data_IF_206150153812
#
_entry.id   IF_206150153812
#
_cell.length_a   1.000
_cell.length_b   1.000
_cell.length_c   1.000
_cell.angle_alpha   90.00
_cell.angle_beta   90.00
_cell.angle_gamma   90.00
#
_symmetry.space_group_name_H-M   'P 1'
#
loop_
_entity.id
_entity.type
_entity.pdbx_description
1 polymer ?
#
# COMPACT_ATOMS: atom_id res chain seq x y z
N UNK A 1 -7.96 4.67 15.02
CA UNK A 1 -9.26 3.66 15.69
C UNK A 1 -10.08 3.70 13.86
N UNK A 2 -9.61 2.70 13.40
CA UNK A 2 -10.39 2.12 11.91
C UNK A 2 -11.93 1.65 12.47
N UNK A 3 -12.31 0.75 13.18
CA UNK A 3 -13.47 0.60 13.56
C UNK A 3 -13.25 -0.27 15.10
N UNK A 4 -14.62 -0.42 15.19
CA UNK A 4 -14.81 -1.16 16.70
C UNK A 4 -15.43 -2.14 15.81
N UNK A 5 -15.08 -3.86 16.63
CA UNK A 5 -16.28 -4.89 16.81
C UNK A 5 -16.72 -5.04 18.17
N UNK A 6 -18.08 -5.13 18.38
CA UNK A 6 -18.69 -5.69 19.36
C UNK A 6 -19.34 -6.77 19.50
N UNK A 7 -18.92 -7.70 20.04
CA UNK A 7 -19.10 -9.17 20.77
C UNK A 7 -20.13 -9.55 21.41
N UNK A 8 -21.16 -9.81 21.90
CA UNK A 8 -21.75 -10.15 23.17
C UNK A 8 -22.90 -10.90 22.90
N UNK A 9 -23.62 -11.69 23.70
CA UNK A 9 -24.27 -13.09 23.88
C UNK A 9 -25.98 -12.55 23.59
N UNK A 10 -26.54 -12.94 22.29
CA UNK A 10 -27.89 -12.57 22.04
C UNK A 10 -28.13 -10.67 22.25
N UNK A 11 -29.52 -10.51 22.84
CA UNK A 11 -29.60 -9.10 22.67
C UNK A 11 -29.18 -8.04 23.46
N UNK A 12 -27.78 -8.34 24.57
CA UNK A 12 -27.00 -8.08 25.42
C UNK A 12 -26.45 -6.84 24.99
N UNK A 13 -25.66 -7.11 23.54
CA UNK A 13 -25.24 -6.58 23.08
C UNK A 13 -25.49 -5.18 22.49
N UNK A 14 -27.09 -5.33 21.51
CA UNK A 14 -27.57 -4.27 21.33
C UNK A 14 -27.92 -3.30 22.54
N UNK A 15 -28.30 -4.26 23.69
CA UNK A 15 -28.87 -3.04 24.63
C UNK A 15 -27.46 -2.17 24.98
N UNK A 16 -26.44 -3.05 24.97
CA UNK A 16 -25.32 -2.49 25.74
C UNK A 16 -24.78 -0.70 24.58
N UNK A 17 -25.19 -1.17 23.10
CA UNK A 17 -25.62 -0.04 22.38
C UNK A 17 -26.27 1.13 22.43
N UNK A 18 -27.65 0.50 22.65
CA UNK A 18 -28.55 1.43 22.48
C UNK A 18 -28.29 2.33 24.18
N UNK A 19 -28.13 1.71 25.21
CA UNK A 19 -28.50 2.63 26.54
C UNK A 19 -27.00 3.70 26.94
N UNK A 20 -26.40 4.00 25.44
CA UNK A 20 -25.31 4.96 25.42
C UNK A 20 -24.09 4.71 26.21
N UNK A 21 -23.94 3.51 26.91
CA UNK A 21 -22.65 3.49 28.03
C UNK A 21 -21.38 3.21 27.65
N UNK A 22 -21.67 3.55 25.83
CA UNK A 22 -20.31 4.07 25.34
C UNK A 22 -19.98 5.39 24.82
N UNK A 23 -19.18 6.27 24.87
CA UNK A 23 -18.83 7.51 24.49
C UNK A 23 -19.18 7.58 23.07
N UNK A 24 -19.94 8.47 22.97
CA UNK A 24 -20.76 8.80 21.21
C UNK A 24 -19.97 9.16 20.12
N UNK A 25 -18.64 8.98 20.50
CA UNK A 25 -16.88 9.10 19.23
C UNK A 25 -16.93 7.61 19.10
N UNK A 26 -16.82 6.73 20.27
CA UNK A 26 -16.89 5.24 20.11
C UNK A 26 -17.82 4.96 18.98
N UNK A 27 -18.89 4.97 19.69
CA UNK A 27 -20.34 4.74 18.85
C UNK A 27 -20.16 4.14 17.83
N UNK A 28 -19.95 5.93 17.17
CA UNK A 28 -19.53 6.47 15.81
C UNK A 28 -18.65 5.76 15.12
N UNK A 29 -17.86 4.50 15.75
CA UNK A 29 -16.85 3.82 15.09
C UNK A 29 -17.02 2.20 15.05
N UNK A 30 -18.24 2.00 15.57
CA UNK A 30 -18.34 0.45 15.64
C UNK A 30 -19.33 0.29 14.10
N UNK A 31 -18.83 -0.95 13.77
CA UNK A 31 -18.82 -1.62 12.65
C UNK A 31 -19.80 -2.44 12.11
N UNK A 32 -19.43 -3.26 13.36
CA UNK A 32 -20.58 -4.52 13.32
C UNK A 32 -20.28 -5.11 14.83
N UNK A 33 -21.98 -5.53 15.02
CA UNK A 33 -22.13 -6.30 15.79
C UNK A 33 -22.34 -8.35 15.99
N UNK A 34 -21.44 -8.81 16.15
CA UNK A 34 -21.50 -10.14 16.59
C UNK A 34 -21.73 -11.13 17.71
N UNK A 35 -22.95 -12.19 17.44
CA UNK A 35 -23.40 -12.80 18.50
C UNK A 35 -22.00 -13.98 18.74
N UNK A 36 -21.43 -13.62 20.30
CA UNK A 36 -20.54 -14.98 20.88
C UNK A 36 -21.24 -15.63 21.86
N UNK A 37 -20.77 -16.77 21.97
CA UNK A 37 -21.61 -18.34 22.45
C UNK A 37 -20.98 -18.08 24.38
N UNK A 38 -19.40 -17.28 24.10
CA UNK A 38 -18.48 -17.02 25.39
C UNK A 38 -18.15 -15.28 25.23
N UNK A 39 -17.66 -15.26 26.44
CA UNK A 39 -17.09 -14.01 27.03
C UNK A 39 -16.02 -13.74 27.58
N UNK A 40 -15.58 -15.11 27.85
CA UNK A 40 -13.84 -15.38 27.92
C UNK A 40 -13.32 -15.16 26.52
N UNK A 41 -11.82 -15.56 26.89
CA UNK A 41 -11.24 -15.13 25.68
C UNK A 41 -11.62 -16.47 24.91
N UNK A 42 -12.57 -17.24 24.65
CA UNK A 42 -12.66 -18.12 23.49
C UNK A 42 -13.77 -17.17 22.61
N UNK A 43 -14.82 -16.57 23.26
CA UNK A 43 -15.64 -15.69 23.15
C UNK A 43 -15.00 -14.54 22.18
N UNK A 44 -13.57 -14.00 22.25
CA UNK A 44 -12.74 -13.43 21.71
C UNK A 44 -12.65 -13.70 20.35
N UNK A 45 -12.14 -14.92 20.56
CA UNK A 45 -11.51 -15.91 19.14
C UNK A 45 -12.62 -16.20 18.42
N UNK A 46 -14.10 -16.26 18.61
CA UNK A 46 -15.26 -16.92 18.17
C UNK A 46 -15.80 -15.45 17.73
N UNK A 47 -15.83 -14.15 18.02
CA UNK A 47 -15.93 -12.94 17.00
C UNK A 47 -14.99 -12.20 16.17
N UNK A 48 -13.47 -12.70 16.50
CA UNK A 48 -12.67 -12.78 15.05
C UNK A 48 -12.82 -13.47 14.37
N UNK A 49 -13.06 -14.65 14.37
CA UNK A 49 -13.59 -15.51 12.74
C UNK A 49 -14.96 -15.18 12.35
N UNK A 50 -15.91 -14.44 13.61
CA UNK A 50 -16.83 -14.17 12.49
C UNK A 50 -17.10 -12.90 11.88
N UNK A 51 -16.07 -12.24 12.60
CA UNK A 51 -15.83 -11.25 11.94
C UNK A 51 -14.76 -10.40 10.58
N UNK A 52 -13.78 -11.69 10.89
CA UNK A 52 -13.27 -11.87 9.38
C UNK A 52 -13.57 -11.89 8.31
N UNK A 53 -14.85 -11.78 7.88
CA UNK A 53 -15.52 -11.49 6.60
C UNK A 53 -15.45 -10.00 6.25
N UNK A 54 -16.52 -9.52 7.14
CA UNK A 54 -16.72 -7.85 7.31
C UNK A 54 -15.05 -7.29 7.20
N UNK A 55 -14.54 -7.52 8.34
CA UNK A 55 -13.33 -7.19 8.08
C UNK A 55 -12.97 -7.12 6.65
N UNK A 56 -12.71 -8.11 6.01
CA UNK A 56 -12.16 -8.32 4.62
C UNK A 56 -12.87 -7.30 3.58
N UNK A 57 -14.00 -7.57 3.58
CA UNK A 57 -14.82 -6.55 3.04
C UNK A 57 -14.98 -4.81 3.29
N UNK A 58 -14.37 -4.64 4.23
CA UNK A 58 -13.77 -3.40 4.28
C UNK A 58 -12.76 -2.99 3.92
N UNK A 59 -11.14 -3.31 4.44
CA UNK A 59 -9.88 -3.49 3.45
C UNK A 59 -10.38 -3.51 1.95
N UNK A 60 -11.06 -4.14 1.34
CA UNK A 60 -11.40 -4.32 -0.28
C UNK A 60 -12.01 -3.11 -0.73
N UNK A 61 -13.30 -2.36 0.39
CA UNK A 61 -13.46 -1.35 -0.18
C UNK A 61 -12.54 0.12 -0.26
N UNK A 62 -11.72 0.06 1.16
CA UNK A 62 -10.89 1.02 0.85
C UNK A 62 -10.25 1.16 -0.39
N UNK A 63 -9.09 -0.25 -0.29
CA UNK A 63 -8.35 -0.20 -1.62
C UNK A 63 -9.19 0.59 -2.74
N UNK A 64 -11.00 -0.15 -3.35
CA UNK A 64 -11.47 0.11 -4.45
C UNK A 64 -11.56 1.65 -4.14
N UNK A 65 -11.56 2.43 -2.93
CA UNK A 65 -11.62 4.37 -3.20
C UNK A 65 -10.41 4.56 -3.28
N UNK A 66 -9.22 4.47 -3.09
CA UNK A 66 -8.16 4.44 -3.20
C UNK A 66 -7.83 4.38 -4.31
N UNK A 67 -8.01 3.55 -5.58
CA UNK A 67 -7.42 3.08 -6.90
C UNK A 67 -8.68 4.19 -7.47
N UNK A 68 -9.93 4.42 -7.36
CA UNK A 68 -10.80 4.90 -8.21
C UNK A 68 -10.75 6.30 -7.66
N UNK A 69 -10.16 7.20 -7.02
CA UNK A 69 -9.59 8.32 -6.27
C UNK A 69 -8.07 8.53 -7.36
N UNK A 70 -7.36 7.53 -7.50
CA UNK A 70 -5.93 7.54 -8.30
C UNK A 70 -6.69 7.69 -9.93
N UNK A 71 -7.45 7.10 -10.39
CA UNK A 71 -8.07 6.99 -11.53
C UNK A 71 -8.41 8.11 -12.04
N UNK A 72 -9.54 8.56 -10.91
CA UNK A 72 -10.02 9.98 -11.06
C UNK A 72 -9.24 11.16 -11.52
N UNK A 73 -8.32 11.21 -10.63
CA UNK A 73 -6.73 12.44 -10.85
C UNK A 73 -6.06 11.78 -12.31
N UNK A 74 -5.80 10.40 -12.60
CA UNK A 74 -4.93 10.10 -13.88
C UNK A 74 -5.97 10.82 -14.04
N UNK A 75 -7.68 11.10 -14.64
CA UNK A 75 -8.33 11.45 -15.83
C UNK A 75 -8.34 13.28 -15.84
N UNK A 76 -7.77 13.73 -15.15
CA UNK A 76 -7.93 15.00 -15.12
C UNK A 76 -7.15 15.40 -16.43
N UNK A 77 -7.72 16.55 -17.20
CA UNK A 77 -6.87 16.92 -18.40
C UNK A 77 -6.14 18.38 -17.85
N UNK A 78 -5.92 18.55 -17.30
CA UNK A 78 -4.85 19.80 -16.66
C UNK A 78 -3.80 19.37 -15.37
N UNK A 79 -3.06 18.08 -15.80
CA UNK A 79 -2.32 17.44 -14.99
C UNK A 79 -2.86 17.40 -13.16
N UNK A 80 -3.89 15.95 -13.42
CA UNK A 80 -4.05 15.51 -12.13
C UNK A 80 -3.11 15.27 -11.09
N UNK A 81 -3.65 15.12 -9.98
CA UNK A 81 -2.52 14.82 -8.52
C UNK A 81 -2.78 13.37 -8.63
N UNK A 82 -2.02 12.73 -9.73
CA UNK A 82 -1.45 11.10 -9.82
C UNK A 82 0.16 10.96 -10.25
N UNK A 83 1.01 10.12 -9.39
CA UNK A 83 2.47 9.94 -10.10
C UNK A 83 1.71 8.50 -10.19
N UNK A 84 2.48 7.46 -11.20
CA UNK A 84 2.80 6.30 -11.14
C UNK A 84 3.66 5.76 -12.30
N UNK A 85 4.05 4.60 -11.72
CA UNK A 85 5.56 4.23 -12.39
C UNK A 85 6.67 4.52 -11.28
N UNK A 86 7.82 3.50 -11.01
CA UNK A 86 8.66 4.35 -10.10
C UNK A 86 9.46 5.57 -10.44
N UNK A 87 10.05 5.61 -11.56
CA UNK A 87 10.51 7.15 -11.62
C UNK A 87 9.77 8.44 -11.17
N UNK A 88 8.55 8.26 -11.70
CA UNK A 88 8.03 9.56 -11.40
C UNK A 88 7.21 9.31 -9.68
N UNK A 89 6.86 7.93 -9.13
CA UNK A 89 6.83 8.17 -7.78
C UNK A 89 7.65 8.46 -6.57
N UNK A 90 9.20 8.07 -6.84
CA UNK A 90 10.60 8.24 -6.22
C UNK A 90 10.94 10.05 -6.36
N UNK A 91 10.56 10.49 -7.83
CA UNK A 91 10.57 11.92 -7.50
C UNK A 91 9.62 12.69 -6.63
N UNK A 92 8.55 12.23 -6.87
CA UNK A 92 7.26 13.02 -5.99
C UNK A 92 7.60 12.86 -4.79
N UNK A 93 8.01 11.25 -4.22
CA UNK A 93 8.63 11.26 -2.71
C UNK A 93 9.45 12.15 -2.30
N UNK A 94 10.76 12.59 -3.63
CA UNK A 94 11.37 12.96 -3.10
C UNK A 94 11.52 14.79 -2.62
N UNK A 95 10.24 15.20 -3.43
CA UNK A 95 9.73 16.62 -3.16
C UNK A 95 9.14 17.19 -2.50
N UNK A 96 8.31 15.68 -1.50
CA UNK A 96 7.48 15.72 -0.93
C UNK A 96 5.61 15.99 -1.48
N UNK A 97 5.56 15.73 -2.37
CA UNK A 97 4.31 16.04 -3.05
C UNK A 97 3.12 14.82 -2.66
N UNK A 98 3.69 13.42 -2.02
CA UNK A 98 3.14 12.44 -2.53
C UNK A 98 1.91 12.67 -1.03
N UNK A 99 0.78 12.67 -0.92
CA UNK A 99 -0.31 12.30 -0.41
C UNK A 99 0.00 10.79 0.48
N UNK A 100 -0.80 10.06 -0.55
CA UNK A 100 -0.49 8.92 -0.04
C UNK A 100 -0.17 7.97 -1.31
N UNK A 101 1.02 6.98 -0.71
CA UNK A 101 1.53 5.79 -1.62
C UNK A 101 1.02 4.53 -1.95
N UNK A 102 0.46 4.30 -2.70
CA UNK A 102 -0.11 2.96 -2.74
C UNK A 102 0.89 1.73 -3.42
N UNK A 103 0.85 1.19 -2.88
CA UNK A 103 1.91 -0.52 -3.31
C UNK A 103 1.17 -1.71 -3.63
N UNK A 104 1.50 -2.01 -4.33
CA UNK A 104 1.00 -3.56 -4.27
C UNK A 104 1.70 -4.68 -3.70
N UNK A 105 1.01 -5.61 -2.50
CA UNK A 105 1.99 -6.65 -2.11
C UNK A 105 2.54 -7.58 -2.44
N UNK A 106 2.30 -7.79 -4.03
CA UNK A 106 2.75 -8.72 -4.89
C UNK A 106 4.26 -8.10 -5.33
N UNK A 107 4.54 -6.99 -4.89
CA UNK A 107 5.72 -5.94 -5.88
C UNK A 107 7.21 -6.72 -5.21
N UNK A 108 7.59 -7.50 -6.28
CA UNK A 108 8.90 -7.95 -6.25
C UNK A 108 10.22 -7.20 -7.08
N UNK A 109 10.63 -6.58 -6.63
CA UNK A 109 11.27 -5.74 -7.26
C UNK A 109 12.78 -5.06 -6.17
N UNK A 110 13.74 -5.38 -6.93
CA UNK A 110 15.25 -4.95 -5.94
C UNK A 110 16.19 -4.02 -6.77
N UNK A 111 16.26 -3.35 -5.92
CA UNK A 111 17.46 -2.06 -6.46
C UNK A 111 18.89 -2.67 -5.80
N UNK A 112 19.24 -2.93 -6.55
CA UNK A 112 20.97 -3.32 -7.04
C UNK A 112 22.30 -2.73 -7.82
N UNK A 113 23.16 -2.63 -6.84
CA UNK A 113 24.50 -1.68 -7.58
C UNK A 113 24.89 -2.74 -8.29
N UNK A 114 25.35 -2.63 -9.79
CA UNK A 114 26.39 -3.33 -10.19
C UNK A 114 27.67 -2.93 -10.61
N UNK A 115 28.16 -3.98 -10.39
CA UNK A 115 29.94 -3.62 -10.74
C UNK A 115 30.38 -4.55 -11.96
N UNK A 116 30.82 -3.58 -13.04
CA UNK A 116 31.60 -4.45 -14.07
C UNK A 116 33.24 -4.85 -13.73
N UNK A 117 33.24 -6.07 -13.85
CA UNK A 117 34.12 -6.80 -13.35
C UNK A 117 35.24 -6.44 -14.38
N UNK A 118 35.57 -5.88 -15.74
CA UNK A 118 36.62 -5.75 -16.75
C UNK A 118 36.48 -4.18 -16.21
N UNK A 119 35.88 -3.17 -16.84
CA UNK A 119 36.11 -1.65 -16.33
C UNK A 119 35.51 -1.10 -15.03
N UNK A 120 35.09 -1.72 -13.94
CA UNK A 120 35.06 -1.24 -12.87
C UNK A 120 33.40 0.25 -13.07
N UNK A 121 32.97 0.13 -13.98
CA UNK A 121 31.64 0.87 -13.86
C UNK A 121 30.49 0.41 -12.97
N UNK A 122 30.35 1.50 -12.03
CA UNK A 122 29.26 1.33 -11.10
C UNK A 122 27.73 2.05 -12.05
N UNK A 123 26.83 1.26 -11.63
CA UNK A 123 25.38 1.42 -12.03
C UNK A 123 24.57 1.21 -11.12
N UNK A 124 23.37 1.79 -11.15
CA UNK A 124 22.05 1.20 -10.28
C UNK A 124 20.98 0.87 -11.10
N UNK A 125 20.58 -0.19 -10.85
CA UNK A 125 19.30 -0.61 -11.71
C UNK A 125 17.91 -1.32 -10.93
N UNK A 126 17.17 -1.12 -10.80
CA UNK A 126 16.04 -1.77 -10.27
C UNK A 126 15.35 -3.30 -11.07
N UNK A 127 15.94 -4.06 -10.66
CA UNK A 127 15.95 -5.32 -11.49
C UNK A 127 14.54 -6.19 -10.81
N UNK A 128 13.39 -7.11 -11.65
CA UNK A 128 12.64 -8.21 -11.05
C UNK A 128 13.36 -9.04 -10.64
N UNK A 129 12.91 -9.62 -9.49
CA UNK A 129 13.70 -10.66 -9.12
C UNK A 129 14.32 -11.92 -9.47
N UNK A 130 13.68 -12.43 -10.81
CA UNK A 130 13.90 -13.10 -11.62
C UNK A 130 15.08 -12.66 -12.54
N UNK A 131 16.22 -13.55 -12.44
CA UNK A 131 17.55 -13.37 -13.14
C UNK A 131 17.29 -12.98 -14.62
N UNK A 132 17.43 -11.62 -14.53
CA UNK A 132 18.31 -10.89 -15.97
C UNK A 132 19.82 -10.59 -15.78
N UNK A 133 20.07 -11.15 -17.71
CA UNK A 133 21.76 -11.52 -17.72
C UNK A 133 21.99 -9.79 -17.85
N UNK A 134 22.34 -9.42 -16.64
CA UNK A 134 23.19 -8.14 -16.43
C UNK A 134 24.31 -8.38 -17.06
N UNK A 135 24.55 -7.43 -18.20
CA UNK A 135 25.80 -6.83 -19.46
C UNK A 135 25.85 -5.34 -19.02
N UNK A 136 27.34 -5.13 -19.14
CA UNK A 136 27.44 -3.60 -18.71
C UNK A 136 27.33 -3.13 -20.27
N UNK A 137 26.28 -1.91 -20.19
CA UNK A 137 26.60 -0.76 -21.25
C UNK A 137 27.86 0.42 -22.28
N UNK A 138 29.07 -0.29 -20.74
CA UNK A 138 30.15 0.42 -21.15
C UNK A 138 31.27 -1.04 -21.91
N UNK A 139 31.26 -2.08 -21.18
CA UNK A 139 31.94 -3.19 -21.72
C UNK A 139 31.70 -4.41 -22.37
N UNK A 140 30.69 -4.65 -22.49
CA UNK A 140 29.90 -5.64 -22.37
C UNK A 140 30.04 -7.10 -21.97
N UNK A 141 31.05 -6.90 -20.86
CA UNK A 141 30.98 -8.18 -19.56
C UNK A 141 29.97 -7.68 -18.68
N UNK A 142 30.12 -9.33 -17.85
CA UNK A 142 29.10 -9.34 -16.96
C UNK A 142 29.27 -8.40 -15.94
N UNK A 143 28.43 -8.33 -15.18
CA UNK A 143 28.17 -7.68 -13.81
C UNK A 143 28.04 -8.02 -12.66
N UNK A 144 28.93 -7.39 -11.73
CA UNK A 144 29.01 -8.45 -10.14
C UNK A 144 27.77 -7.58 -9.32
N UNK A 145 26.57 -8.45 -9.06
CA UNK A 145 25.71 -7.97 -8.01
C UNK A 145 26.49 -7.25 -6.68
N UNK A 146 26.59 -5.78 -6.36
CA UNK A 146 27.05 -5.83 -5.15
C UNK A 146 26.12 -5.53 -3.71
N UNK A 147 24.75 -4.77 -3.85
CA UNK A 147 24.10 -4.31 -2.53
C UNK A 147 22.73 -4.72 -3.20
N UNK A 148 21.74 -5.42 -2.59
CA UNK A 148 20.41 -6.06 -2.86
C UNK A 148 19.87 -4.73 -2.10
N UNK A 149 18.65 -4.15 -2.45
CA UNK A 149 17.93 -3.10 -1.63
C UNK A 149 16.30 -4.20 -2.14
N UNK A 150 15.79 -4.28 -1.33
CA UNK A 150 14.29 -4.37 -1.67
C UNK A 150 13.24 -2.53 -1.84
N UNK A 151 12.91 -2.77 -3.10
CA UNK A 151 12.14 -1.54 -3.39
C UNK A 151 11.18 -0.71 -2.51
N UNK A 152 10.78 -1.92 -2.08
CA UNK A 152 9.04 -1.45 -0.96
C UNK A 152 9.82 -0.86 -0.20
N UNK A 153 10.71 -1.75 0.75
CA UNK A 153 11.53 -1.16 1.79
C UNK A 153 12.23 0.31 1.73
N UNK A 154 13.03 0.78 0.58
CA UNK A 154 13.39 1.34 0.14
C UNK A 154 12.12 3.11 0.17
N UNK A 155 10.69 2.78 -0.60
CA UNK A 155 9.71 3.33 -1.12
C UNK A 155 9.26 3.51 0.62
N UNK A 156 9.12 3.09 1.52
CA UNK A 156 8.69 3.40 2.89
C UNK A 156 9.69 4.38 3.89
N UNK A 157 10.96 3.82 3.72
CA UNK A 157 12.13 4.97 4.18
C UNK A 157 11.79 6.15 3.66
N UNK A 158 11.86 6.34 1.97
CA UNK A 158 11.37 7.47 1.57
C UNK A 158 9.90 8.25 2.27
N UNK A 159 9.11 7.58 2.21
CA UNK A 159 7.78 8.25 2.64
C UNK A 159 7.49 8.56 4.27
N UNK A 160 8.18 7.27 5.01
CA UNK A 160 8.20 7.90 6.57
C UNK A 160 9.06 8.90 5.94
N UNK A 161 10.03 9.51 5.84
CA UNK A 161 10.75 10.78 5.61
C UNK A 161 9.94 11.98 5.68
N UNK A 162 9.44 12.68 4.36
CA UNK A 162 8.06 13.17 3.89
C UNK A 162 6.66 13.03 5.32
N UNK A 163 6.88 12.18 5.70
CA UNK A 163 5.44 11.70 6.44
C UNK A 163 3.94 11.83 5.47
N UNK A 164 4.46 10.72 4.25
CA UNK A 164 3.66 9.89 3.50
C UNK A 164 2.87 8.71 3.91
N UNK A 165 1.67 8.85 3.74
CA UNK A 165 0.73 7.60 4.08
C UNK A 165 1.44 6.56 2.87
N UNK A 166 1.78 5.49 3.35
CA UNK A 166 2.02 4.40 2.86
C UNK A 166 0.40 3.05 2.58
N UNK A 167 -0.27 3.06 1.86
CA UNK A 167 -0.59 2.09 1.62
C UNK A 167 -0.66 0.56 0.75
N UNK A 168 -0.70 -0.25 1.38
CA UNK A 168 -0.79 -1.66 0.52
C UNK A 168 -2.13 -1.93 0.19
N UNK A 169 -1.84 -2.21 -1.19
CA UNK A 169 -2.77 -3.01 -2.17
C UNK A 169 -2.68 -4.49 -2.06
N UNK A 170 -3.84 -5.12 -1.63
CA UNK A 170 -3.77 -6.89 -1.89
C UNK A 170 -3.53 -7.04 -3.32
N UNK A 171 -2.94 -8.50 -3.40
CA UNK A 171 -2.23 -8.35 -5.03
C UNK A 171 -3.43 -9.86 -5.51
N UNK A 172 -4.73 -9.99 -4.87
CA UNK A 172 -5.02 -10.75 -4.50
C UNK A 172 -7.15 -10.02 -5.44
N UNK A 173 -6.64 -8.55 -4.72
CA UNK A 173 -7.84 -7.79 -5.54
C UNK A 173 -7.69 -7.74 -6.69
N UNK A 174 -9.29 -7.31 -7.70
CA UNK A 174 -8.94 -6.28 -8.82
C UNK A 174 -8.10 -4.88 -8.90
N UNK A 175 -8.87 -4.55 -7.93
CA UNK A 175 -7.68 -3.14 -7.51
C UNK A 175 -5.83 -3.36 -7.96
N UNK A 176 -5.72 -4.87 -6.86
CA UNK A 176 -4.48 -4.52 -6.78
C UNK A 176 -3.63 -5.21 -8.25
N UNK A 177 -4.51 -6.32 -8.95
CA UNK A 177 -4.03 -6.74 -10.11
C UNK A 177 -3.93 -5.52 -11.28
N UNK A 178 -4.90 -4.40 -10.88
CA UNK A 178 -4.94 -3.14 -11.84
C UNK A 178 -3.52 -2.48 -11.58
N UNK A 179 -3.38 -2.24 -10.26
CA UNK A 179 -2.24 -1.46 -9.64
C UNK A 179 -1.12 -1.55 -10.30
N UNK A 180 -0.71 -3.45 -10.30
CA UNK A 180 0.10 -4.13 -11.05
C UNK A 180 0.50 -4.16 -12.21
N UNK A 181 -0.87 -4.44 -13.21
CA UNK A 181 -0.28 -4.49 -14.69
C UNK A 181 -0.41 -3.36 -14.85
N UNK A 182 -1.07 -2.04 -14.43
CA UNK A 182 -1.47 -0.96 -15.54
C UNK A 182 -0.45 0.02 -15.07
N UNK A 183 0.19 0.32 -13.38
CA UNK A 183 1.16 0.92 -13.14
C UNK A 183 2.29 0.03 -12.36
N UNK A 184 2.90 -0.73 -12.62
CA UNK A 184 3.83 -1.39 -12.60
C UNK A 184 3.90 -1.82 -10.87
N UNK A 185 3.37 -1.99 -10.38
CA UNK A 185 2.80 -2.07 -8.99
C UNK A 185 2.92 -1.35 -8.20
N UNK A 186 3.09 0.46 -8.49
CA UNK A 186 2.95 1.09 -7.57
C UNK A 186 2.84 2.46 -8.20
N UNK A 187 1.98 3.44 -7.57
CA UNK A 187 1.25 4.68 -7.51
C UNK A 187 1.00 5.61 -6.19
N UNK A 188 0.73 6.77 -6.37
CA UNK A 188 0.71 7.87 -5.54
C UNK A 188 -0.52 9.14 -6.11
N UNK A 189 -1.33 9.43 -4.87
CA UNK A 189 -1.96 10.44 -4.91
C UNK A 189 -1.07 11.34 -4.11
N UNK A 190 -1.05 12.72 -5.17
CA UNK A 190 -0.20 13.63 -4.68
C UNK A 190 -0.98 15.31 -4.09
N UNK A 191 -0.73 15.28 -3.17
CA UNK A 191 -0.84 16.65 -2.65
C UNK A 191 -0.99 18.51 -3.32
N UNK A 192 -0.27 18.11 -4.56
CA UNK A 192 -0.08 19.31 -5.16
C UNK A 192 0.42 18.77 -6.51
N UNK A 193 0.37 19.51 -7.79
CA UNK A 193 1.18 18.82 -9.20
C UNK A 193 2.33 18.84 -9.02
N UNK A 194 3.33 17.89 -9.53
CA UNK A 194 4.09 17.89 -10.07
C UNK A 194 5.02 19.21 -10.94
N UNK A 195 4.13 20.08 -11.70
CA UNK A 195 4.37 21.21 -12.15
C UNK A 195 5.04 20.11 -13.40
N UNK A 196 4.26 20.79 -14.72
CA UNK A 196 5.60 20.35 -16.10
C UNK A 196 6.63 21.06 -15.81
N UNK A 197 7.86 20.39 -15.39
CA UNK A 197 9.12 20.52 -15.43
C UNK A 197 10.03 19.92 -16.14
N UNK A 198 9.81 20.15 -17.18
CA UNK A 198 11.08 20.38 -18.27
C UNK A 198 11.43 18.96 -18.91
#
# INVERSE_FOLDING_TARGET
LEGIIVGGPGATKDYFISEEYLHHELQKKIVDTFDTGYTDEYGLRELVEKAKDKLSSLDLMREKRLIQRLLEEIRKPQGGLAAYGEEQVKHALTIGAVDTLLISEDLRKIKVDLICSGCGAKEERTISSDTEELTCAKCGEEMDIGKEIDLVKELFRMADKVGTRVEMISGESEEGELLKKAFGGMAAILRFSLGEGG
#
